data_IF_316314384986
#
_entry.id   IF_316314384986
#
_cell.length_a   1.000
_cell.length_b   1.000
_cell.length_c   1.000
_cell.angle_alpha   90.00
_cell.angle_beta   90.00
_cell.angle_gamma   90.00
#
_symmetry.space_group_name_H-M   'P 1'
#
loop_
_entity.id
_entity.type
_entity.pdbx_description
1 polymer ?
#
# COMPACT_ATOMS: atom_id res chain seq x y z
N UNK A 1 -18.75 -17.77 -0.24
CA UNK A 1 -17.13 -17.91 0.74
C UNK A 1 -15.85 -18.00 0.35
N UNK A 2 -15.37 -18.84 -0.59
CA UNK A 2 -14.21 -18.35 -1.11
C UNK A 2 -13.52 -16.98 -1.59
N UNK A 3 -14.54 -16.05 -1.94
CA UNK A 3 -14.59 -14.66 -2.14
C UNK A 3 -14.45 -13.64 -1.40
N UNK A 4 -15.39 -14.03 -0.30
CA UNK A 4 -14.67 -13.64 1.25
C UNK A 4 -13.37 -13.85 1.68
N UNK A 5 -12.75 -15.38 2.00
CA UNK A 5 -11.86 -15.25 2.38
C UNK A 5 -10.69 -14.84 1.67
N UNK A 6 -10.83 -15.18 0.09
CA UNK A 6 -9.83 -13.80 -0.35
C UNK A 6 -9.58 -12.69 -0.39
N UNK A 7 -10.44 -11.82 -0.23
CA UNK A 7 -10.24 -10.58 0.54
C UNK A 7 -10.28 -10.40 1.72
N UNK A 8 -10.51 -11.51 2.68
CA UNK A 8 -10.38 -10.67 4.04
C UNK A 8 -8.52 -11.47 4.03
N UNK A 9 -7.89 -12.42 3.73
CA UNK A 9 -6.48 -12.37 2.99
C UNK A 9 -5.62 -11.77 2.10
N UNK A 10 -6.35 -10.92 1.93
CA UNK A 10 -5.84 -9.31 1.11
C UNK A 10 -5.90 -8.76 2.01
N UNK A 11 -6.75 -8.10 2.55
CA UNK A 11 -6.88 -6.40 3.00
C UNK A 11 -6.65 -6.89 4.79
N UNK A 12 -6.68 -7.53 5.35
CA UNK A 12 -6.39 -8.04 6.73
C UNK A 12 -4.74 -7.97 7.03
N UNK A 13 -3.64 -8.47 6.44
CA UNK A 13 -2.64 -7.96 6.36
C UNK A 13 -1.86 -6.61 6.03
N UNK A 14 -2.85 -5.81 5.52
CA UNK A 14 -2.21 -4.84 4.53
C UNK A 14 -2.29 -5.06 3.11
N UNK A 15 -3.50 -4.10 2.24
CA UNK A 15 -3.74 -4.50 0.63
C UNK A 15 -2.25 -4.11 -0.03
N UNK A 16 -1.67 -3.90 0.13
CA UNK A 16 -0.32 -3.34 -1.09
C UNK A 16 0.69 -4.13 -0.07
N UNK A 17 0.61 -4.66 1.36
CA UNK A 17 1.90 -5.18 1.73
C UNK A 17 2.10 -6.64 0.81
N UNK A 18 3.39 -6.86 0.83
CA UNK A 18 4.20 -8.38 -0.14
C UNK A 18 3.92 -9.84 1.05
N UNK A 19 3.18 -10.39 0.67
CA UNK A 19 3.55 -11.56 1.40
C UNK A 19 3.93 -13.08 1.03
N UNK A 20 5.10 -14.06 1.70
CA UNK A 20 5.22 -15.15 1.16
C UNK A 20 3.89 -15.47 -0.02
N UNK A 21 2.74 -16.05 0.95
CA UNK A 21 1.80 -16.30 -0.54
C UNK A 21 1.60 -15.65 -1.54
N UNK A 22 1.35 -13.89 -1.57
CA UNK A 22 0.36 -13.25 -2.42
C UNK A 22 0.98 -13.33 -3.51
N UNK A 23 1.79 -13.82 -4.21
CA UNK A 23 2.38 -13.68 -5.23
C UNK A 23 1.80 -15.46 -5.83
N UNK A 24 1.79 -16.43 -4.83
CA UNK A 24 1.05 -17.93 -4.98
C UNK A 24 -0.41 -17.67 -4.88
N UNK A 25 -0.80 -16.80 -4.51
CA UNK A 25 -2.67 -16.51 -4.62
C UNK A 25 -2.49 -15.67 -5.87
N UNK A 26 -2.10 -15.03 -6.10
CA UNK A 26 -2.04 -14.29 -7.55
C UNK A 26 -2.61 -14.59 -8.58
N UNK A 27 -1.34 -15.83 -8.51
CA UNK A 27 -1.05 -16.92 -9.81
C UNK A 27 -1.98 -17.58 -10.02
N UNK A 28 -2.89 -18.11 -8.47
CA UNK A 28 -3.92 -19.21 -8.62
C UNK A 28 -5.07 -18.53 -8.84
N UNK A 29 -5.41 -17.69 -7.89
CA UNK A 29 -6.61 -16.56 -8.48
C UNK A 29 -7.13 -15.61 -8.49
N UNK A 30 -5.64 -15.09 -8.87
CA UNK A 30 -5.44 -13.80 -9.70
C UNK A 30 -5.86 -13.47 -10.94
N UNK A 31 -5.76 -11.83 -12.04
CA UNK A 31 -5.88 -11.36 -12.44
C UNK A 31 -4.74 -11.22 -13.18
N UNK A 32 -4.32 -11.38 -14.66
CA UNK A 32 -2.63 -11.09 -14.74
C UNK A 32 -2.80 -9.98 -15.26
N UNK A 33 -1.50 -9.60 -15.06
CA UNK A 33 -0.86 -8.46 -15.67
C UNK A 33 -1.41 -7.31 -16.62
N UNK A 34 -2.03 -7.57 -18.02
CA UNK A 34 -2.19 -6.74 -18.87
C UNK A 34 -3.88 -6.28 -18.59
N UNK A 35 -4.68 -6.92 -17.16
CA UNK A 35 -5.86 -6.41 -16.94
C UNK A 35 -5.43 -5.57 -15.96
N UNK A 36 -4.60 -5.99 -14.70
CA UNK A 36 -3.79 -4.78 -13.71
C UNK A 36 -3.26 -3.40 -14.34
N UNK A 37 -2.72 -3.54 -15.53
CA UNK A 37 -2.01 -2.67 -16.37
C UNK A 37 -2.99 -1.69 -16.95
N UNK A 38 -4.35 -2.27 -17.53
CA UNK A 38 -5.40 -1.47 -18.43
C UNK A 38 -5.62 -0.46 -17.41
N UNK A 39 -6.51 -1.08 -16.26
CA UNK A 39 -7.10 -0.65 -15.17
C UNK A 39 -6.32 0.53 -14.21
N UNK A 40 -5.21 0.35 -13.54
CA UNK A 40 -4.00 0.97 -13.73
C UNK A 40 -4.12 2.61 -14.13
N UNK A 41 -3.31 2.51 -15.50
CA UNK A 41 -3.48 3.03 -15.99
C UNK A 41 -4.14 4.16 -16.51
N UNK A 42 -5.47 3.70 -16.91
CA UNK A 42 -6.74 4.58 -17.26
C UNK A 42 -6.65 5.41 -15.76
N UNK A 43 -6.50 4.89 -14.88
CA UNK A 43 -7.03 5.66 -13.18
C UNK A 43 -5.86 6.50 -13.18
N UNK A 44 -5.04 6.34 -13.16
CA UNK A 44 -3.23 7.47 -13.15
C UNK A 44 -2.53 7.49 -14.35
N UNK A 45 -3.35 8.76 -15.22
CA UNK A 45 -2.74 9.14 -16.17
C UNK A 45 -1.73 10.41 -15.95
N UNK A 46 -2.54 11.39 -15.40
CA UNK A 46 -1.77 12.60 -14.76
C UNK A 46 -0.33 12.51 -13.95
N UNK A 47 0.74 13.51 -14.69
CA UNK A 47 1.79 12.75 -14.00
C UNK A 47 2.16 13.35 -12.54
N UNK A 48 1.20 14.47 -11.92
CA UNK A 48 1.72 14.58 -10.45
C UNK A 48 0.37 13.26 -9.77
N UNK A 49 -0.33 12.85 -10.26
CA UNK A 49 -1.30 11.47 -9.17
C UNK A 49 0.03 10.30 -9.03
N UNK A 50 0.62 9.88 -10.34
CA UNK A 50 1.66 9.28 -10.90
C UNK A 50 2.94 9.27 -9.74
N UNK A 51 3.55 10.87 -9.77
CA UNK A 51 4.25 11.26 -8.72
C UNK A 51 4.30 11.07 -7.49
N UNK A 52 2.95 11.12 -6.96
CA UNK A 52 2.63 10.71 -5.47
C UNK A 52 2.39 8.99 -5.39
N UNK A 53 1.91 8.50 -6.06
CA UNK A 53 1.95 6.96 -6.21
C UNK A 53 3.32 6.50 -6.39
N UNK A 54 4.38 7.22 -6.70
CA UNK A 54 5.86 6.59 -6.39
C UNK A 54 6.40 6.91 -5.15
N UNK A 55 5.71 8.12 -4.41
CA UNK A 55 5.70 7.97 -2.90
C UNK A 55 5.49 7.13 -2.25
N UNK A 56 4.10 6.71 -2.73
CA UNK A 56 3.42 5.75 -1.83
C UNK A 56 3.67 4.44 -2.04
N UNK A 57 4.60 3.85 -3.25
CA UNK A 57 4.89 2.55 -3.81
C UNK A 57 6.36 2.36 -2.56
N UNK A 58 7.03 3.88 -2.54
CA UNK A 58 8.32 3.60 -0.98
C UNK A 58 7.82 2.89 0.01
N UNK A 59 6.52 4.10 0.20
CA UNK A 59 6.20 4.21 2.40
C UNK A 59 5.73 2.45 2.11
N UNK A 60 5.52 1.94 0.72
CA UNK A 60 4.62 0.42 1.13
C UNK A 60 6.02 -0.49 0.93
N UNK A 61 6.59 -0.50 0.07
CA UNK A 61 7.71 -1.85 -0.23
C UNK A 61 8.57 -1.19 1.45
N UNK A 62 8.88 -0.08 1.51
CA UNK A 62 9.80 0.10 2.69
C UNK A 62 9.40 -0.62 4.25
N UNK A 63 8.10 -0.03 4.28
CA UNK A 63 6.87 -0.43 5.58
C UNK A 63 6.85 -2.02 5.73
N UNK A 64 6.71 -2.51 4.43
CA UNK A 64 6.51 -3.78 3.91
C UNK A 64 7.68 -5.00 4.65
N UNK A 65 8.58 -4.54 4.06
CA UNK A 65 10.45 -5.27 4.51
C UNK A 65 10.80 -4.96 6.14
N UNK A 66 9.95 -4.27 6.54
CA UNK A 66 10.48 -3.40 7.81
C UNK A 66 9.40 -4.37 8.77
N UNK A 67 8.41 -4.47 8.61
CA UNK A 67 7.40 -5.30 9.14
C UNK A 67 7.73 -6.70 8.89
N UNK A 68 8.29 -7.24 7.78
CA UNK A 68 8.22 -9.07 7.63
C UNK A 68 9.75 -9.54 8.30
N UNK A 69 10.99 -8.42 8.46
CA UNK A 69 12.16 -8.41 9.56
C UNK A 69 11.72 -8.23 10.76
N UNK A 70 10.58 -7.30 11.32
CA UNK A 70 10.15 -7.44 12.50
C UNK A 70 10.06 -8.96 12.74
N UNK A 71 9.19 -9.60 11.58
CA UNK A 71 8.32 -10.53 11.75
C UNK A 71 9.48 -12.19 12.25
N UNK A 72 10.43 -11.82 11.28
CA UNK A 72 11.93 -12.75 11.03
C UNK A 72 12.23 -12.49 12.78
N UNK A 73 12.36 -11.63 12.67
CA UNK A 73 13.17 -11.47 14.30
C UNK A 73 11.92 -12.03 15.66
N UNK A 74 11.07 -12.18 15.44
CA UNK A 74 9.96 -12.84 16.29
C UNK A 74 10.00 -14.20 16.10
N UNK A 75 10.05 -14.99 15.12
CA UNK A 75 10.65 -16.37 14.66
C UNK A 75 11.69 -17.11 14.67
N UNK A 76 12.85 -16.01 14.29
CA UNK A 76 13.61 -16.24 14.24
C UNK A 76 14.92 -17.63 15.60
N UNK A 77 13.86 -17.15 17.06
CA UNK A 77 14.03 -18.09 18.20
C UNK A 77 13.73 -19.66 17.69
N UNK A 78 12.56 -20.09 17.09
CA UNK A 78 12.19 -21.12 16.37
C UNK A 78 12.65 -21.70 15.04
N UNK A 79 13.18 -20.87 14.51
CA UNK A 79 14.73 -20.99 13.64
C UNK A 79 15.94 -21.16 13.51
N UNK A 80 16.16 -21.24 14.79
CA UNK A 80 17.65 -21.80 15.63
C UNK A 80 18.50 -22.77 14.44
N UNK A 81 19.45 -22.26 13.68
CA UNK A 81 20.14 -23.49 13.23
C UNK A 81 19.23 -23.57 11.23
N UNK A 82 18.40 -22.20 11.05
CA UNK A 82 18.66 -21.89 9.80
C UNK A 82 19.50 -21.87 9.23
N UNK A 83 20.24 -21.71 7.88
CA UNK A 83 21.24 -21.40 7.50
C UNK A 83 20.65 -19.76 6.32
N UNK A 84 19.44 -19.85 6.37
CA UNK A 84 18.98 -18.57 5.81
C UNK A 84 18.44 -17.82 6.80
N UNK A 85 19.25 -16.87 6.76
CA UNK A 85 18.47 -15.43 7.65
C UNK A 85 17.67 -14.25 7.16
N UNK A 86 16.39 -14.00 8.10
CA UNK A 86 15.85 -13.31 7.58
C UNK A 86 14.53 -14.00 6.62
N UNK A 87 13.92 -15.65 6.78
CA UNK A 87 13.73 -16.13 6.13
C UNK A 87 12.03 -15.64 5.22
N UNK A 88 11.17 -15.19 6.02
CA UNK A 88 9.88 -14.55 5.62
C UNK A 88 10.18 -13.46 4.52
N UNK A 89 11.02 -12.39 4.69
CA UNK A 89 11.41 -11.38 4.22
C UNK A 89 12.39 -12.03 2.78
N UNK A 90 12.98 -13.05 3.19
CA UNK A 90 14.04 -13.32 2.03
C UNK A 90 12.84 -14.41 1.01
N UNK A 91 12.01 -15.24 1.30
CA UNK A 91 10.89 -15.57 1.03
C UNK A 91 10.01 -14.64 0.29
N UNK A 92 9.75 -13.72 0.50
CA UNK A 92 8.93 -12.70 -0.04
C UNK A 92 9.42 -12.02 -1.07
N UNK A 93 10.79 -11.64 -0.62
CA UNK A 93 11.90 -10.84 -1.79
C UNK A 93 11.88 -11.76 -3.37
N UNK A 94 12.17 -12.97 -3.34
CA UNK A 94 12.67 -13.94 -4.15
C UNK A 94 10.95 -13.74 -4.80
N UNK A 95 9.68 -14.38 -4.07
CA UNK A 95 8.37 -14.64 -4.67
C UNK A 95 7.83 -13.63 -5.80
N UNK A 96 8.20 -12.40 -4.64
CA UNK A 96 7.80 -11.01 -5.25
C UNK A 96 8.63 -10.68 -7.35
N UNK A 97 10.10 -10.56 -6.20
CA UNK A 97 10.59 -10.57 -7.94
C UNK A 97 10.36 -11.65 -8.72
N UNK A 98 10.50 -12.87 -8.53
CA UNK A 98 10.36 -13.66 -9.33
C UNK A 98 8.55 -13.50 -10.39
N UNK A 99 7.55 -12.88 -9.96
CA UNK A 99 6.67 -12.65 -10.02
C UNK A 99 6.55 -11.11 -11.04
N UNK A 100 7.41 -10.23 -10.48
CA UNK A 100 7.44 -9.07 -11.48
C UNK A 100 8.51 -9.49 -12.48
N UNK A 101 8.98 -10.62 -12.43
CA UNK A 101 10.46 -10.95 -13.90
C UNK A 101 9.17 -11.19 -14.93
N UNK A 102 8.02 -12.38 -14.53
CA UNK A 102 7.21 -13.13 -15.53
C UNK A 102 6.45 -11.94 -15.57
N UNK A 103 6.13 -10.60 -15.62
CA UNK A 103 5.18 -10.05 -15.62
C UNK A 103 5.98 -9.32 -17.15
N UNK A 104 4.68 -9.27 -18.29
CA UNK A 104 5.11 -8.40 -19.65
C UNK A 104 5.35 -7.01 -19.36
N UNK A 105 5.94 -6.95 -18.64
CA UNK A 105 6.48 -5.44 -18.60
C UNK A 105 7.30 -4.72 -19.04
N UNK A 106 7.78 -3.21 -19.41
CA UNK A 106 9.17 -3.19 -20.41
C UNK A 106 10.25 -3.51 -19.55
N UNK A 107 11.30 -3.72 -19.57
CA UNK A 107 12.12 -4.55 -19.44
C UNK A 107 12.96 -3.88 -18.28
N UNK A 108 13.36 -2.27 -18.56
CA UNK A 108 13.76 -1.30 -17.92
C UNK A 108 12.18 -0.98 -16.16
N UNK A 109 11.18 -1.34 -16.64
CA UNK A 109 10.33 -1.29 -15.68
C UNK A 109 10.02 -2.23 -14.75
N UNK A 110 10.99 -3.63 -15.03
CA UNK A 110 10.95 -4.86 -14.08
C UNK A 110 12.39 -4.60 -13.79
N UNK A 111 13.29 -4.23 -14.42
CA UNK A 111 14.46 -4.04 -13.49
C UNK A 111 14.37 -2.99 -12.56
N UNK A 112 13.76 -1.89 -12.80
CA UNK A 112 13.41 -0.98 -11.61
C UNK A 112 12.60 -0.94 -10.53
N UNK A 113 11.47 -2.00 -11.06
CA UNK A 113 10.28 -2.88 -10.02
C UNK A 113 11.59 -3.66 -8.82
N UNK A 114 12.07 -4.38 -9.46
CA UNK A 114 12.84 -5.75 -8.62
C UNK A 114 13.76 -5.00 -7.76
N UNK A 115 14.28 -4.00 -8.37
CA UNK A 115 15.51 -2.84 -7.71
C UNK A 115 14.97 -2.35 -6.35
N UNK A 116 14.12 -2.30 -6.41
CA UNK A 116 12.74 -1.52 -5.32
C UNK A 116 12.38 -2.65 -4.49
N UNK A 117 12.20 -3.62 -4.89
CA UNK A 117 11.99 -4.63 -3.98
C UNK A 117 13.16 -5.30 -3.22
N UNK A 118 14.45 -5.30 -3.80
CA UNK A 118 15.66 -5.50 -3.21
C UNK A 118 16.30 -4.40 -2.49
N UNK A 119 15.93 -3.12 -2.82
CA UNK A 119 16.61 -2.08 -1.43
C UNK A 119 15.46 -1.97 -0.36
N UNK A 120 13.91 -2.68 -0.81
CA UNK A 120 13.43 -2.65 0.19
C UNK A 120 13.98 -4.14 1.47
N UNK A 121 14.09 -4.74 0.91
CA UNK A 121 14.91 -6.15 1.45
C UNK A 121 16.18 -5.63 2.63
N UNK A 122 17.24 -4.60 2.29
CA UNK A 122 18.10 -4.36 2.29
C UNK A 122 17.96 -3.45 3.16
N UNK A 123 17.18 -2.35 3.27
CA UNK A 123 17.43 -1.54 3.67
C UNK A 123 16.14 -1.30 5.29
N UNK A 124 15.43 -2.64 5.45
CA UNK A 124 14.40 -2.75 6.27
C UNK A 124 15.10 -3.26 7.79
N UNK A 125 16.62 -3.77 8.29
CA UNK A 125 16.84 -3.86 9.19
C UNK A 125 16.96 -2.46 9.92
N UNK A 126 17.69 -1.13 9.18
CA UNK A 126 17.79 -0.04 9.51
C UNK A 126 16.50 0.82 9.31
N UNK A 127 15.50 0.75 9.42
CA UNK A 127 14.13 1.48 8.77
C UNK A 127 13.80 1.72 10.71
N UNK A 128 13.52 2.93 10.78
CA UNK A 128 13.11 3.19 11.66
C UNK A 128 11.09 3.29 11.25
N UNK A 129 10.11 2.92 12.40
CA UNK A 129 8.87 3.47 11.56
C UNK A 129 8.64 4.94 11.43
N UNK A 130 8.82 5.80 12.81
CA UNK A 130 8.28 7.03 13.18
C UNK A 130 8.86 7.60 11.56
N UNK A 131 9.91 7.48 11.38
CA UNK A 131 10.93 8.68 10.96
C UNK A 131 10.30 8.14 9.35
N UNK A 132 10.40 6.45 9.09
CA UNK A 132 9.67 6.47 7.91
C UNK A 132 8.45 6.75 7.80
N UNK A 133 7.45 6.78 8.40
CA UNK A 133 5.60 7.51 8.06
C UNK A 133 6.01 9.00 8.11
N UNK A 134 7.21 9.66 9.07
CA UNK A 134 7.12 10.72 8.75
C UNK A 134 7.94 11.72 7.68
N UNK A 135 8.97 10.68 6.76
CA UNK A 135 9.67 11.27 6.09
C UNK A 135 8.48 10.94 4.69
N UNK A 136 7.53 9.95 4.01
CA UNK A 136 6.82 9.19 3.64
C UNK A 136 5.58 11.16 3.03
N UNK A 137 5.00 10.83 4.67
CA UNK A 137 4.06 11.94 4.45
C UNK A 137 4.61 13.41 4.23
N UNK A 138 5.48 13.50 4.78
CA UNK A 138 6.14 15.07 4.28
C UNK A 138 6.43 15.03 3.11
N UNK A 139 7.45 13.74 2.01
CA UNK A 139 7.62 13.91 0.89
C UNK A 139 6.36 14.16 -0.01
N UNK A 140 5.29 13.47 0.19
CA UNK A 140 4.28 13.42 -0.33
C UNK A 140 3.63 15.02 -0.28
N UNK A 141 3.29 15.54 0.27
CA UNK A 141 3.28 16.98 0.51
C UNK A 141 4.09 17.87 0.12
N UNK A 142 5.61 17.74 -0.14
CA UNK A 142 6.40 18.06 -0.62
C UNK A 142 5.51 18.30 -2.08
N UNK A 143 5.40 16.81 -2.82
CA UNK A 143 5.32 16.51 -4.05
C UNK A 143 4.00 17.21 -4.51
N UNK A 144 2.84 17.13 -3.49
CA UNK A 144 2.00 18.34 -3.74
C UNK A 144 1.69 19.38 -3.95
N UNK A 145 2.80 19.93 -2.89
CA UNK A 145 3.04 21.08 -3.42
C UNK A 145 4.02 22.02 -4.51
N UNK A 146 4.91 21.21 -5.10
CA UNK A 146 5.45 21.26 -6.58
C UNK A 146 4.21 21.00 -7.72
N UNK A 147 4.11 20.04 -7.76
CA UNK A 147 3.09 20.04 -8.48
C UNK A 147 1.81 20.59 -8.70
N UNK A 148 0.79 20.62 -7.69
CA UNK A 148 -0.20 21.22 -7.72
C UNK A 148 0.16 22.66 -7.30
N UNK A 149 0.74 23.29 -6.94
CA UNK A 149 0.93 24.71 -5.71
C UNK A 149 0.24 24.32 -4.68
N UNK A 150 -0.50 25.92 -3.87
CA UNK A 150 -1.04 25.70 -3.13
C UNK A 150 -2.58 26.15 -3.71
N UNK A 151 -3.38 24.86 -3.07
CA UNK A 151 -4.70 25.12 -3.24
C UNK A 151 -5.36 24.75 -2.10
N UNK A 152 -7.17 24.93 -2.53
CA UNK A 152 -7.78 24.74 -1.08
C UNK A 152 -7.74 23.15 -1.04
N UNK A 153 -7.52 22.36 -1.70
CA UNK A 153 -7.35 20.98 -1.92
C UNK A 153 -5.88 20.24 -1.21
N UNK A 154 -4.93 21.06 -1.36
CA UNK A 154 -3.37 20.74 -1.03
C UNK A 154 -3.64 21.70 0.72
N UNK A 155 -4.36 22.42 0.71
CA UNK A 155 -4.16 23.05 2.35
C UNK A 155 -5.08 21.96 3.31
N UNK A 156 -6.06 21.53 2.66
CA UNK A 156 -7.04 20.53 3.45
C UNK A 156 -5.99 19.20 3.39
N UNK A 157 -5.67 18.71 2.72
CA UNK A 157 -4.43 17.65 2.47
C UNK A 157 -3.65 18.14 3.71
N UNK A 158 -2.67 18.83 3.91
CA UNK A 158 -1.54 19.45 4.43
C UNK A 158 -2.02 19.40 6.33
N UNK A 159 -3.63 19.78 6.14
CA UNK A 159 -4.00 19.92 7.63
C UNK A 159 -4.49 18.95 8.07
N UNK A 160 -4.98 18.10 7.28
CA UNK A 160 -5.51 16.58 8.06
C UNK A 160 -4.50 15.83 8.18
N UNK A 161 -3.00 15.99 7.50
CA UNK A 161 -2.23 14.95 7.62
C UNK A 161 -1.05 15.88 9.11
N UNK A 162 -1.51 17.28 8.99
CA UNK A 162 -0.91 17.85 10.51
C UNK A 162 -1.88 17.53 11.62
N UNK A 163 -3.34 17.47 11.38
CA UNK A 163 -4.12 16.63 12.71
C UNK A 163 -3.66 15.56 13.06
N UNK A 164 -3.55 14.64 11.87
CA UNK A 164 -2.88 12.64 11.76
C UNK A 164 -1.81 12.89 12.96
N UNK A 165 -0.83 13.71 12.40
CA UNK A 165 0.45 13.44 13.62
C UNK A 165 -0.09 14.24 15.19
N UNK A 166 -0.57 15.42 14.73
CA UNK A 166 -1.36 16.16 16.55
C UNK A 166 -1.71 14.72 17.04
N UNK A 167 -3.01 14.15 16.75
CA UNK A 167 -3.50 13.33 17.30
C UNK A 167 -3.11 12.18 18.11
N UNK A 168 -1.77 11.64 17.20
CA UNK A 168 -1.07 10.56 17.83
C UNK A 168 -0.41 11.13 18.60
N UNK A 169 0.65 12.58 18.66
CA UNK A 169 1.38 12.89 19.54
C UNK A 169 0.83 13.09 20.79
N UNK A 170 -0.55 13.80 20.94
CA UNK A 170 -1.64 13.71 21.85
C UNK A 170 -1.51 12.71 22.49
N UNK A 171 -1.97 11.46 22.01
CA UNK A 171 -2.08 9.69 22.66
C UNK A 171 -1.00 9.44 23.04
N UNK A 172 0.39 10.03 22.09
CA UNK A 172 1.81 9.42 23.00
C UNK A 172 1.77 9.78 24.45
N UNK A 173 1.57 11.53 24.32
CA UNK A 173 1.84 11.93 25.28
C UNK A 173 1.18 12.00 26.62
N UNK A 174 -0.59 11.84 26.62
CA UNK A 174 -1.36 11.33 27.38
C UNK A 174 -1.13 9.82 27.90
N UNK A 175 -1.04 8.73 27.38
CA UNK A 175 -1.39 7.31 27.31
C UNK A 175 -0.75 6.05 26.78
N UNK A 176 0.98 6.51 26.52
CA UNK A 176 1.49 6.46 25.75
C UNK A 176 2.11 5.26 26.35
N UNK A 177 2.36 3.72 26.45
CA UNK A 177 2.54 2.50 26.91
C UNK A 177 1.51 2.39 28.18
N UNK A 178 0.30 2.82 28.10
CA UNK A 178 -0.70 2.45 29.10
C UNK A 178 -1.00 0.83 29.09
N UNK A 179 -0.94 0.53 28.04
CA UNK A 179 -1.52 -0.88 27.64
C UNK A 179 0.37 -1.86 27.51
N UNK A 180 1.27 -1.11 27.81
CA UNK A 180 2.75 -2.32 27.61
C UNK A 180 2.44 -3.80 28.44
N UNK A 181 1.71 -3.92 29.22
CA UNK A 181 2.12 -5.20 29.98
C UNK A 181 0.70 -6.12 29.37
N UNK A 182 0.11 -5.56 28.61
CA UNK A 182 -1.18 -6.45 27.84
C UNK A 182 -0.91 -6.37 26.28
N UNK A 183 0.41 -6.43 25.82
CA UNK A 183 0.41 -5.96 25.03
C UNK A 183 0.06 -7.26 24.02
N UNK A 184 0.38 -8.46 23.93
CA UNK A 184 -0.59 -9.55 23.36
C UNK A 184 -1.83 -9.88 23.30
N UNK A 185 -2.29 -9.36 24.13
CA UNK A 185 -3.74 -9.44 24.34
C UNK A 185 -4.19 -8.27 23.23
N UNK A 186 -3.59 -6.92 23.57
CA UNK A 186 -4.08 -5.62 22.58
C UNK A 186 -3.53 -6.31 20.23
N UNK A 187 -2.93 -6.73 20.71
CA UNK A 187 -2.26 -7.09 19.63
C UNK A 187 -3.03 -8.47 18.72
N UNK A 188 -4.13 -9.12 19.52
CA UNK A 188 -5.12 -10.44 19.36
C UNK A 188 -6.17 -9.59 19.19
N UNK A 189 -6.87 -8.48 20.03
CA UNK A 189 -8.09 -7.63 19.56
C UNK A 189 -7.86 -6.77 18.15
N UNK A 190 -6.79 -6.26 18.30
CA UNK A 190 -5.97 -5.75 16.63
C UNK A 190 -6.37 -6.60 15.79
N UNK A 191 -6.19 -7.50 15.82
CA UNK A 191 -5.96 -8.46 14.43
C UNK A 191 -7.40 -9.03 14.06
N UNK A 192 -8.23 -9.02 15.42
CA UNK A 192 -9.34 -9.71 15.04
C UNK A 192 -10.12 -8.66 14.44
N UNK A 193 -9.89 -7.15 15.13
CA UNK A 193 -10.34 -6.20 14.19
C UNK A 193 -10.36 -5.70 12.73
N UNK A 194 -9.45 -6.23 12.50
CA UNK A 194 -8.84 -5.59 11.04
C UNK A 194 -9.70 -6.93 10.32
N UNK A 195 -9.35 -7.96 10.91
CA UNK A 195 -9.76 -9.05 10.12
C UNK A 195 -11.59 -8.87 9.97
N UNK A 196 -12.25 -8.58 10.91
CA UNK A 196 -13.42 -8.41 11.01
C UNK A 196 -13.86 -7.06 9.72
N UNK A 197 -12.57 -6.16 9.91
CA UNK A 197 -13.17 -4.65 8.86
C UNK A 197 -13.01 -5.26 7.53
N UNK A 198 -11.33 -6.23 7.31
CA UNK A 198 -11.32 -6.87 5.77
C UNK A 198 -12.98 -7.91 5.59
N UNK A 199 -13.43 -8.09 6.27
CA UNK A 199 -14.90 -8.90 6.11
C UNK A 199 -15.90 -8.35 5.49
N UNK A 200 -15.55 -7.13 5.70
CA UNK A 200 -16.73 -5.59 5.50
C UNK A 200 -17.28 -6.33 3.79
N UNK A 201 -18.13 -5.38 3.53
CA UNK A 201 -18.88 -5.09 2.39
C UNK A 201 -17.75 -4.05 1.79
N UNK A 202 -18.00 -2.85 2.66
CA UNK A 202 -17.37 -1.49 2.34
C UNK A 202 -15.80 -1.40 1.54
N UNK A 203 -15.31 -2.32 1.04
CA UNK A 203 -14.03 -2.70 1.22
C UNK A 203 -13.65 -1.71 -0.22
N UNK A 204 -12.44 -0.71 -0.22
CA UNK A 204 -11.44 -0.99 0.80
C UNK A 204 -11.21 0.00 1.82
N UNK A 205 -12.06 1.21 1.96
CA UNK A 205 -12.02 2.21 3.19
C UNK A 205 -12.45 1.92 4.42
N UNK A 206 -13.08 0.38 4.78
CA UNK A 206 -13.10 0.22 6.28
C UNK A 206 -11.76 -0.59 6.77
N UNK A 207 -10.93 -1.30 6.12
CA UNK A 207 -10.02 -1.80 6.58
C UNK A 207 -8.67 -0.48 6.19
N UNK A 208 -8.71 0.03 5.74
CA UNK A 208 -7.43 1.16 5.51
C UNK A 208 -7.58 2.43 6.48
N UNK A 209 -8.94 3.10 6.74
CA UNK A 209 -9.09 3.95 7.94
C UNK A 209 -8.82 3.45 9.25
N UNK A 210 -9.91 1.91 9.19
CA UNK A 210 -10.09 1.37 10.81
C UNK A 210 -8.70 0.99 10.98
N UNK A 211 -8.17 -0.01 9.78
CA UNK A 211 -6.83 -0.55 10.38
C UNK A 211 -5.25 0.72 10.90
N UNK A 212 -5.82 1.70 9.87
CA UNK A 212 -4.53 2.53 10.10
C UNK A 212 -4.68 3.42 11.46
N UNK A 213 -6.12 3.61 11.72
CA UNK A 213 -6.47 4.35 13.31
C UNK A 213 -5.96 3.62 14.49
N UNK A 214 -6.31 1.57 14.01
CA UNK A 214 -6.45 0.85 15.32
C UNK A 214 -5.17 0.60 15.82
N UNK A 215 -4.29 0.39 14.34
CA UNK A 215 -2.52 -0.39 14.66
C UNK A 215 -1.77 0.82 15.07
N UNK A 216 -2.23 2.03 14.97
CA UNK A 216 -1.53 2.82 15.51
C UNK A 216 -1.62 3.58 16.55
N UNK A 217 -2.73 3.50 16.81
CA UNK A 217 -3.41 3.59 18.59
C UNK A 217 -2.57 2.29 19.22
N UNK A 218 -2.84 1.06 18.86
CA UNK A 218 -2.15 -0.29 19.80
C UNK A 218 -0.28 -0.14 19.69
N UNK A 219 0.29 0.15 18.70
CA UNK A 219 1.45 0.74 18.41
C UNK A 219 1.69 1.62 19.61
N UNK A 220 1.34 2.89 19.34
CA UNK A 220 1.85 3.89 21.24
C UNK A 220 0.85 3.32 22.28
N UNK A 221 -0.15 2.57 22.29
CA UNK A 221 -0.34 2.27 23.56
C UNK A 221 0.44 1.39 24.28
N UNK A 222 1.36 0.52 23.39
CA UNK A 222 1.49 -0.53 23.77
C UNK A 222 3.27 -0.54 23.72
N UNK A 223 3.80 0.12 22.92
CA UNK A 223 5.21 0.08 22.24
C UNK A 223 5.22 -0.83 21.33
N UNK A 224 4.74 -1.09 20.77
CA UNK A 224 4.58 -2.12 19.71
C UNK A 224 4.79 -1.94 18.19
N UNK A 225 6.20 -1.84 17.89
CA UNK A 225 7.07 -1.96 16.62
C UNK A 225 6.22 -2.79 15.54
N UNK A 226 5.75 -4.01 15.88
CA UNK A 226 4.84 -4.65 14.59
C UNK A 226 3.76 -4.19 14.40
N UNK A 227 2.69 -3.51 15.71
CA UNK A 227 1.09 -2.91 15.64
C UNK A 227 1.62 -1.59 14.49
N UNK A 228 2.43 -0.83 14.85
CA UNK A 228 3.41 0.17 14.21
C UNK A 228 3.42 -0.15 12.39
N UNK A 229 3.84 -0.74 11.87
CA UNK A 229 4.27 -1.57 11.03
C UNK A 229 3.30 -1.93 10.21
N UNK A 230 2.49 -2.78 10.55
CA UNK A 230 1.20 -3.27 10.27
C UNK A 230 0.21 -1.84 9.83
N UNK A 231 0.28 -0.80 10.59
CA UNK A 231 -0.67 0.36 10.76
C UNK A 231 -0.09 1.38 9.39
N UNK A 232 1.59 0.99 9.39
CA UNK A 232 1.99 1.81 7.39
C UNK A 232 0.80 1.31 6.55
N UNK A 233 0.64 -0.23 6.85
CA UNK A 233 -0.05 -0.83 5.62
C UNK A 233 -1.07 -0.12 4.95
N UNK A 234 -1.83 0.44 6.05
CA UNK A 234 -2.89 0.68 5.78
C UNK A 234 -3.27 2.09 5.86
N UNK A 235 -1.90 3.25 6.27
CA UNK A 235 -1.94 4.52 5.66
C UNK A 235 -1.15 4.90 4.78
N UNK A 236 -0.40 4.21 3.64
CA UNK A 236 0.07 4.62 2.53
C UNK A 236 -1.12 4.56 1.87
N UNK A 237 -1.73 3.36 1.50
CA UNK A 237 -3.50 3.41 0.74
C UNK A 237 -4.42 4.41 0.93
N UNK A 238 -4.42 4.59 2.11
CA UNK A 238 -5.06 6.22 2.53
C UNK A 238 -4.19 7.67 1.64
N UNK A 239 -2.91 7.07 1.85
CA UNK A 239 -1.98 8.65 0.78
C UNK A 239 -2.45 7.92 -0.61
N UNK A 240 -2.60 7.09 -1.18
CA UNK A 240 -3.21 6.50 -2.94
C UNK A 240 -4.45 7.49 -2.62
N UNK A 241 -5.39 7.12 -1.78
CA UNK A 241 -7.19 7.85 -2.05
C UNK A 241 -6.47 8.70 -1.92
N UNK A 242 -5.79 10.05 -1.14
CA UNK A 242 -5.75 11.33 -1.42
C UNK A 242 -5.10 11.75 -2.19
N UNK A 243 -3.95 11.08 -2.83
CA UNK A 243 -3.97 11.20 -4.29
C UNK A 243 -4.87 11.70 -5.34
N UNK A 244 -5.77 10.54 -5.79
CA UNK A 244 -6.85 10.34 -6.16
C UNK A 244 -7.39 11.01 -6.58
N UNK A 245 -8.30 11.98 -4.75
CA UNK A 245 -9.23 12.66 -4.63
C UNK A 245 -8.52 14.16 -4.90
N UNK A 246 -7.60 14.68 -4.68
CA UNK A 246 -6.70 15.73 -5.37
C UNK A 246 -6.77 16.01 -6.75
N UNK A 247 -6.06 15.24 -7.19
CA UNK A 247 -6.15 15.20 -8.89
C UNK A 247 -7.15 15.23 -9.60
N UNK A 248 -8.12 14.74 -8.88
CA UNK A 248 -9.44 14.71 -9.42
C UNK A 248 -9.67 12.69 -10.33
N UNK A 249 -8.94 12.36 -10.09
CA UNK A 249 -8.64 11.03 -10.40
C UNK A 249 -9.50 10.19 -10.03
N UNK A 250 -10.08 9.18 -10.35
CA UNK A 250 -10.91 8.39 -9.43
C UNK A 250 -10.38 6.89 -9.16
N UNK A 251 -10.43 6.57 -7.84
CA UNK A 251 -9.68 5.74 -7.05
C UNK A 251 -9.91 4.06 -8.71
N UNK A 252 -9.36 3.12 -8.24
CA UNK A 252 -9.57 2.10 -9.31
C UNK A 252 -10.46 1.30 -8.68
N UNK A 253 -10.59 0.67 -7.32
CA UNK A 253 -11.75 -0.12 -6.39
C UNK A 253 -12.86 0.69 -6.44
N UNK A 254 -12.80 2.44 -6.70
CA UNK A 254 -13.99 2.76 -6.73
C UNK A 254 -14.25 2.97 -7.85
N UNK A 255 -13.73 2.81 -8.98
CA UNK A 255 -14.37 3.01 -10.22
C UNK A 255 -15.17 1.24 -10.48
N UNK A 256 -14.34 0.44 -10.48
CA UNK A 256 -14.88 -1.02 -10.35
C UNK A 256 -16.28 -1.31 -9.20
N UNK A 257 -16.28 -0.22 -8.13
CA UNK A 257 -17.50 -0.48 -7.11
C UNK A 257 -18.52 0.30 -7.60
N UNK A 258 -18.22 0.91 -8.78
CA UNK A 258 -19.47 2.07 -9.28
C UNK A 258 -20.12 1.14 -10.85
N UNK A 259 -19.08 0.48 -11.10
CA UNK A 259 -19.74 -0.12 -12.40
C UNK A 259 -20.71 -1.53 -12.46
N UNK A 260 -21.56 -1.19 -10.76
CA UNK A 260 -22.42 -2.02 -11.03
C UNK A 260 -23.62 -1.80 -11.94
N UNK A 261 -24.17 -0.89 -12.94
CA UNK A 261 -25.19 -0.57 -13.42
C UNK A 261 -24.93 -0.77 -14.72
N UNK A 262 -24.01 -1.15 -15.32
CA UNK A 262 -23.43 -1.21 -16.79
C UNK A 262 -23.19 -3.13 -17.07
N UNK A 263 -23.56 -3.16 -18.11
CA UNK A 263 -23.55 -4.54 -18.85
C UNK A 263 -21.86 -5.16 -19.08
N UNK A 264 -21.11 -4.20 -18.68
CA UNK A 264 -19.32 -4.59 -18.01
C UNK A 264 -19.40 -4.73 -16.16
N UNK A 265 -20.55 -4.56 -15.45
CA UNK A 265 -20.30 -5.21 -13.90
C UNK A 265 -19.24 -6.33 -13.73
N UNK A 266 -18.46 -5.60 -13.18
CA UNK A 266 -17.42 -6.73 -12.59
C UNK A 266 -18.40 -7.10 -11.19
N UNK A 267 -18.67 -8.49 -11.36
CA UNK A 267 -19.09 -9.06 -9.87
C UNK A 267 -17.93 -8.87 -8.10
N UNK A 268 -17.94 -9.47 -7.09
CA UNK A 268 -17.25 -9.27 -6.36
C UNK A 268 -16.07 -10.39 -6.28
N UNK A 269 -16.51 -11.17 -7.15
CA UNK A 269 -15.22 -11.87 -7.25
C UNK A 269 -14.06 -11.70 -8.14
N UNK A 270 -14.72 -10.76 -9.36
CA UNK A 270 -13.68 -10.29 -10.32
C UNK A 270 -12.40 -8.97 -9.63
N UNK A 271 -13.65 -8.24 -8.86
CA UNK A 271 -12.92 -6.72 -7.85
C UNK A 271 -11.96 -7.36 -7.32
N UNK A 272 -11.85 -8.60 -6.47
CA UNK A 272 -11.05 -9.64 -5.66
C UNK A 272 -10.00 -9.81 -6.49
N UNK A 273 -10.18 -10.53 -7.38
CA UNK A 273 -8.88 -11.09 -8.43
C UNK A 273 -7.78 -10.01 -9.12
N UNK A 274 -8.89 -8.98 -9.33
CA UNK A 274 -8.37 -7.52 -9.88
C UNK A 274 -7.42 -7.14 -9.29
N UNK A 275 -7.82 -6.86 -7.28
CA UNK A 275 -6.99 -6.76 -6.66
C UNK A 275 -5.90 -7.33 -6.06
N UNK A 276 -5.50 -8.54 -6.16
CA UNK A 276 -4.91 -9.38 -5.86
C UNK A 276 -3.44 -9.17 -6.99
N UNK A 277 -4.12 -9.01 -7.95
CA UNK A 277 -2.86 -8.96 -9.51
C UNK A 277 -2.66 -6.63 -9.57
N UNK A 278 -3.13 -6.27 -9.60
CA UNK A 278 -2.94 -5.00 -9.09
C UNK A 278 -2.32 -4.55 -7.82
N UNK A 279 -1.98 -5.17 -6.02
CA UNK A 279 -1.02 -5.39 -5.50
C UNK A 279 -0.12 -6.15 -6.06
N UNK A 280 -0.11 -7.24 -6.68
CA UNK A 280 1.44 -7.76 -6.67
C UNK A 280 2.03 -7.39 -8.04
N UNK A 281 1.30 -6.31 -8.72
CA UNK A 281 2.01 -6.32 -9.63
C UNK A 281 2.68 -4.24 -9.43
N UNK A 282 2.29 -4.00 -8.91
CA UNK A 282 2.37 -2.86 -8.52
C UNK A 282 3.23 -1.55 -8.57
N UNK A 283 4.82 -2.50 -8.40
CA UNK A 283 5.84 -1.80 -8.49
C UNK A 283 5.59 -1.87 -9.97
N UNK A 284 5.99 -3.11 -10.84
CA UNK A 284 5.99 -2.95 -11.83
C UNK A 284 4.65 -1.73 -13.16
N UNK A 285 3.51 -2.12 -12.11
CA UNK A 285 2.20 -1.06 -12.71
C UNK A 285 2.94 0.63 -13.11
N UNK A 286 3.47 1.22 -11.71
CA UNK A 286 3.77 2.24 -11.41
C UNK A 286 4.71 2.45 -12.35
N UNK A 287 6.35 2.13 -12.51
CA UNK A 287 6.97 2.25 -13.88
C UNK A 287 6.34 2.17 -14.84
N UNK A 288 5.45 1.01 -15.06
CA UNK A 288 5.45 1.23 -16.53
C UNK A 288 4.25 2.11 -17.24
N UNK A 289 3.61 3.44 -16.13
CA UNK A 289 2.79 3.98 -16.34
C UNK A 289 3.18 5.15 -16.49
N UNK A 290 4.64 5.13 -15.68
CA UNK A 290 5.63 6.09 -15.87
C UNK A 290 6.05 6.32 -17.30
N UNK A 291 6.88 5.30 -17.47
CA UNK A 291 7.60 5.13 -18.82
C UNK A 291 6.80 5.42 -20.32
N UNK A 292 5.28 4.62 -19.93
CA UNK A 292 4.53 5.26 -21.22
C UNK A 292 3.89 6.19 -21.03
N UNK A 293 3.81 7.46 -20.07
CA UNK A 293 4.01 9.14 -19.69
C UNK A 293 5.37 9.44 -20.67
N UNK A 294 6.39 9.29 -20.63
CA UNK A 294 7.63 9.50 -20.90
C UNK A 294 7.98 9.18 -22.29
N UNK A 295 7.40 7.98 -23.00
CA UNK A 295 7.77 7.22 -24.28
C UNK A 295 6.81 8.07 -25.14
N UNK A 296 5.51 8.39 -24.33
CA UNK A 296 4.58 8.81 -25.56
C UNK A 296 4.80 10.16 -26.76
N UNK A 297 4.73 10.16 -27.78
CA UNK A 297 5.23 11.24 -28.68
C UNK A 297 4.23 12.52 -28.43
N UNK A 298 4.95 13.77 -27.82
CA UNK A 298 4.09 15.04 -26.87
C UNK A 298 3.26 15.57 -28.35
N UNK A 299 2.66 14.65 -29.68
CA UNK A 299 1.78 15.33 -30.26
C UNK A 299 0.51 15.38 -29.87
N UNK A 300 -0.15 15.48 -28.53
CA UNK A 300 -1.37 15.83 -28.34
C UNK A 300 -1.04 16.74 -27.24
N UNK A 301 -0.80 18.10 -27.62
CA UNK A 301 -1.20 19.09 -26.71
C UNK A 301 -2.72 19.23 -26.66
N UNK A 302 -2.95 19.11 -25.34
CA UNK A 302 -5.15 19.23 -25.58
C UNK A 302 -5.22 20.37 -25.84
N UNK A 303 -6.27 20.92 -27.14
CA UNK A 303 -6.41 21.81 -27.23
C UNK A 303 -6.89 22.62 -26.00
N UNK A 304 -6.82 23.76 -25.81
CA UNK A 304 -6.90 25.07 -25.08
C UNK A 304 -8.48 25.00 -24.90
N UNK A 305 -8.69 25.18 -23.70
CA UNK A 305 -10.67 24.86 -24.15
C UNK A 305 -10.39 26.81 -23.58
N UNK A 306 -10.93 26.63 -25.29
CA UNK A 306 -11.98 28.11 -25.45
C UNK A 306 -12.75 28.35 -24.46
N UNK A 307 -13.03 29.82 -23.49
CA UNK A 307 -13.54 30.09 -22.79
C UNK A 307 -14.46 29.56 -22.05
#
# INVERSE_FOLDING_TARGET
MATLALQTLLYAPGPFYCYPWKPVVNALAGDGYATAYKHFRRDHRTAPNLALHMVCLVFQVLGNFALLDTLDNIVAPLLQGSPIARPIAAVTAAGWALALATAPAPFVCTLLAIATVAGGFWASPAIDPMLLEMTCIGTFLAVLLLTLGVSKKVLAATAGWGAWFGLWAGLEAYAGLALAGSRATALAVLAAFVVAAAASPKVPEAPAIGGALACRAVAILTGSRLAFLWGCSFTAPLMQGTAHKITGETATLINLNKAKTSAAAVDTAGKVRFEWAHVTFFPSLAFHSVYHSLSAPSSASPASKAD
#
